data_IF_052317909290
#
_entry.id   IF_052317909290
#
_cell.length_a   1.000
_cell.length_b   1.000
_cell.length_c   1.000
_cell.angle_alpha   90.00
_cell.angle_beta   90.00
_cell.angle_gamma   90.00
#
_symmetry.space_group_name_H-M   'P 1'
#
loop_
_entity.id
_entity.type
_entity.pdbx_description
1 polymer ?
#
# COMPACT_ATOMS: atom_id res chain seq x y z
N UNK A 1 -24.33 24.54 8.07
CA UNK A 1 -23.39 24.25 6.94
C UNK A 1 -21.74 24.20 7.50
N UNK A 2 -21.46 22.86 8.29
CA UNK A 2 -20.09 22.38 8.65
C UNK A 2 -19.17 22.35 7.78
N UNK A 3 -18.30 23.17 7.37
CA UNK A 3 -16.89 23.29 7.12
C UNK A 3 -16.24 22.30 7.73
N UNK A 4 -16.05 20.71 6.74
CA UNK A 4 -15.06 19.99 7.43
C UNK A 4 -13.39 20.11 7.30
N UNK A 5 -13.11 20.56 8.53
CA UNK A 5 -11.49 21.28 8.36
C UNK A 5 -10.26 20.26 7.76
N UNK A 6 -10.05 20.57 6.77
CA UNK A 6 -9.35 19.87 5.32
C UNK A 6 -8.20 19.57 6.08
N UNK A 7 -7.75 19.70 7.35
CA UNK A 7 -6.42 19.59 8.34
C UNK A 7 -6.35 18.35 8.57
N UNK A 8 -7.81 17.80 9.51
CA UNK A 8 -7.91 16.59 9.73
C UNK A 8 -7.91 15.19 9.16
N UNK A 9 -8.13 15.18 8.07
CA UNK A 9 -8.24 14.53 6.90
C UNK A 9 -6.56 14.07 6.53
N UNK A 10 -5.85 14.23 6.91
CA UNK A 10 -4.27 14.21 6.58
C UNK A 10 -3.64 13.49 7.60
N UNK A 11 -4.21 13.61 8.53
CA UNK A 11 -3.63 13.11 9.70
C UNK A 11 -3.68 11.45 9.90
N UNK A 12 -4.33 10.47 9.55
CA UNK A 12 -4.21 8.84 9.26
C UNK A 12 -3.70 8.38 7.61
N UNK A 13 -3.35 9.69 6.91
CA UNK A 13 -2.53 8.88 5.88
C UNK A 13 -0.82 8.71 6.03
N UNK A 14 -0.81 7.67 5.40
CA UNK A 14 0.52 7.17 5.59
C UNK A 14 1.00 7.20 4.39
N UNK A 15 2.38 7.81 3.24
CA UNK A 15 2.96 7.68 2.61
C UNK A 15 4.37 7.36 2.44
N UNK A 16 4.95 6.92 1.37
CA UNK A 16 6.15 6.90 1.03
C UNK A 16 6.67 6.74 -0.45
N UNK A 17 7.75 6.77 -1.31
CA UNK A 17 7.70 6.65 -2.36
C UNK A 17 9.16 5.33 -2.17
N UNK A 18 8.93 4.88 -3.60
CA UNK A 18 9.97 3.91 -4.32
C UNK A 18 10.21 4.76 -5.69
N UNK A 19 11.78 4.48 -5.97
CA UNK A 19 12.69 4.29 -7.18
C UNK A 19 13.17 2.90 -7.10
N UNK A 20 13.02 2.53 -8.47
CA UNK A 20 13.35 1.09 -8.98
C UNK A 20 13.94 1.15 -10.25
N UNK A 21 14.74 1.01 -10.42
CA UNK A 21 15.55 0.88 -11.79
C UNK A 21 14.85 0.01 -12.97
N UNK A 22 13.78 -0.44 -13.08
CA UNK A 22 13.14 -1.11 -14.06
C UNK A 22 11.51 -0.34 -14.60
N UNK A 23 11.36 -1.00 -15.71
CA UNK A 23 10.23 -0.16 -16.28
C UNK A 23 8.92 -0.14 -15.07
N UNK A 24 7.73 0.24 -15.56
CA UNK A 24 6.84 0.67 -14.58
C UNK A 24 5.97 -0.15 -14.69
N UNK A 25 5.99 -0.91 -15.98
CA UNK A 25 4.94 -2.37 -16.34
C UNK A 25 6.07 -3.39 -15.15
N UNK A 26 6.90 -3.64 -14.65
CA UNK A 26 7.24 -4.73 -13.85
C UNK A 26 7.19 -4.24 -12.50
N UNK A 27 6.88 -3.12 -12.34
CA UNK A 27 7.01 -2.61 -11.01
C UNK A 27 5.13 -2.69 -10.58
N UNK A 28 4.38 -2.76 -12.00
CA UNK A 28 3.00 -2.25 -11.73
C UNK A 28 1.98 -4.13 -11.53
N UNK A 29 3.14 -4.70 -12.39
CA UNK A 29 2.64 -6.24 -12.72
C UNK A 29 3.40 -7.22 -11.03
N UNK A 30 3.95 -6.44 -10.41
CA UNK A 30 4.22 -6.69 -8.90
C UNK A 30 2.73 -6.78 -7.66
N UNK A 31 2.87 -5.55 -8.12
CA UNK A 31 1.37 -5.17 -7.43
C UNK A 31 0.42 -5.75 -7.26
N UNK A 32 0.27 -6.13 -8.43
CA UNK A 32 -1.47 -7.04 -8.83
C UNK A 32 -0.52 -8.43 -8.86
N UNK A 33 0.51 -8.97 -8.83
CA UNK A 33 0.46 -10.51 -8.83
C UNK A 33 0.03 -10.81 -6.90
N UNK A 34 -0.96 -11.60 -6.56
CA UNK A 34 -1.45 -11.87 -5.43
C UNK A 34 -0.42 -12.86 -4.85
N UNK A 35 0.18 -13.67 -5.41
CA UNK A 35 1.11 -14.63 -4.97
C UNK A 35 2.30 -14.27 -3.99
N UNK A 36 2.57 -13.25 -4.71
CA UNK A 36 3.90 -12.51 -4.24
C UNK A 36 4.07 -11.59 -3.04
N UNK A 37 2.77 -11.32 -2.99
CA UNK A 37 2.89 -10.23 -2.03
C UNK A 37 3.54 -10.79 -0.34
N UNK A 38 3.28 -11.83 -0.02
CA UNK A 38 4.07 -12.36 1.54
C UNK A 38 4.90 -12.50 1.15
N UNK A 39 5.88 -12.08 0.11
CA UNK A 39 6.91 -12.26 0.00
C UNK A 39 8.02 -10.49 0.34
N UNK A 40 7.36 -9.91 -0.53
CA UNK A 40 7.65 -8.79 0.17
C UNK A 40 6.93 -7.46 1.16
N UNK A 41 5.80 -7.47 1.29
CA UNK A 41 4.59 -6.98 2.56
C UNK A 41 4.63 -7.68 3.48
N UNK A 42 5.76 -7.52 4.73
CA UNK A 42 5.73 -8.54 5.88
C UNK A 42 3.94 -7.93 6.93
N UNK A 43 3.95 -9.18 7.25
CA UNK A 43 2.23 -8.71 7.88
C UNK A 43 0.95 -9.48 6.72
N UNK A 44 1.37 -9.58 5.32
CA UNK A 44 0.65 -10.38 4.67
C UNK A 44 0.92 -11.24 4.76
N UNK A 45 -0.16 -12.35 5.35
CA UNK A 45 0.23 -14.03 5.37
C UNK A 45 -0.42 -14.67 3.56
N UNK A 46 -1.53 -14.34 3.62
CA UNK A 46 -1.90 -14.66 2.31
C UNK A 46 -2.98 -13.86 1.34
N UNK A 47 -3.18 -13.64 0.24
CA UNK A 47 -4.17 -13.08 -0.16
C UNK A 47 -4.71 -13.74 -1.14
N UNK A 48 -6.36 -13.59 -1.71
CA UNK A 48 -6.67 -15.00 -2.72
C UNK A 48 -7.39 -13.76 -3.02
N UNK A 49 -7.42 -13.66 -4.67
CA UNK A 49 -8.73 -13.38 -6.04
C UNK A 49 -10.00 -14.29 -5.47
N UNK A 50 -11.02 -13.34 -5.60
CA UNK A 50 -12.01 -13.40 -5.08
C UNK A 50 -12.90 -13.16 -6.56
N UNK A 51 -12.99 -11.75 -7.22
CA UNK A 51 -13.26 -12.10 -8.67
C UNK A 51 -12.10 -11.03 -9.34
N UNK A 52 -12.52 -11.15 -10.55
CA UNK A 52 -11.90 -9.79 -11.54
C UNK A 52 -10.84 -9.89 -11.42
N UNK A 53 -9.60 -11.16 -11.32
CA UNK A 53 -8.31 -10.69 -11.34
C UNK A 53 -7.35 -9.96 -12.17
N UNK A 54 -6.74 -8.43 -11.62
CA UNK A 54 -5.87 -8.29 -12.41
C UNK A 54 -6.51 -6.71 -13.45
N UNK A 55 -7.80 -6.66 -12.99
CA UNK A 55 -8.59 -5.30 -13.51
C UNK A 55 -9.37 -4.90 -12.42
N UNK A 56 -9.55 -3.29 -12.55
CA UNK A 56 -11.00 -2.59 -12.10
C UNK A 56 -11.83 -3.65 -11.69
N UNK A 57 -12.68 -3.80 -10.28
CA UNK A 57 -13.16 -4.38 -10.07
C UNK A 57 -12.73 -5.43 -9.33
N UNK A 58 -11.51 -5.96 -9.09
CA UNK A 58 -10.61 -7.39 -8.74
C UNK A 58 -11.70 -7.00 -7.14
N UNK A 59 -11.75 -8.08 -6.69
CA UNK A 59 -11.99 -8.22 -4.69
C UNK A 59 -11.14 -9.40 -4.88
N UNK A 60 -10.61 -9.03 -3.50
CA UNK A 60 -9.52 -10.21 -2.94
C UNK A 60 -9.68 -9.72 -1.36
N UNK A 61 -9.43 -11.02 -0.41
CA UNK A 61 -9.68 -11.30 0.56
C UNK A 61 -7.92 -11.15 1.15
N UNK A 62 -7.58 -10.43 2.12
CA UNK A 62 -6.15 -10.35 2.90
C UNK A 62 -6.37 -11.07 4.45
N UNK A 63 -5.51 -11.91 4.30
CA UNK A 63 -4.94 -12.19 5.69
C UNK A 63 -4.18 -11.77 5.89
N UNK A 64 -4.00 -10.42 7.03
CA UNK A 64 -2.95 -10.19 7.42
C UNK A 64 -2.74 -10.22 9.20
N UNK A 65 -1.57 -10.00 9.68
CA UNK A 65 -1.43 -10.00 11.05
C UNK A 65 -1.29 -8.09 11.17
N UNK A 66 -2.08 -7.86 12.34
CA UNK A 66 -2.13 -6.75 12.91
C UNK A 66 -1.74 -6.86 14.53
N UNK A 67 -1.07 -5.81 15.09
CA UNK A 67 -0.75 -6.05 16.47
C UNK A 67 -1.03 -7.53 16.78
N UNK A 68 -0.66 -8.41 16.46
CA UNK A 68 0.23 -9.47 16.85
C UNK A 68 -1.54 -10.89 16.38
N UNK A 69 -2.34 -10.36 16.08
CA UNK A 69 -3.82 -10.90 15.72
C UNK A 69 -4.00 -11.28 14.37
N UNK A 70 -4.41 -12.25 13.59
CA UNK A 70 -4.84 -12.51 12.33
C UNK A 70 -5.95 -11.97 12.27
N UNK A 71 -6.47 -10.86 10.66
CA UNK A 71 -7.36 -10.48 10.33
C UNK A 71 -7.51 -10.67 9.14
N UNK A 72 -8.71 -11.26 8.85
CA UNK A 72 -8.93 -10.81 7.21
C UNK A 72 -9.52 -9.98 6.78
N UNK A 73 -9.20 -9.02 5.67
CA UNK A 73 -9.88 -7.76 5.44
C UNK A 73 -9.97 -8.22 3.84
N UNK A 74 -11.40 -7.40 3.05
CA UNK A 74 -11.21 -7.24 1.79
C UNK A 74 -10.92 -6.11 1.20
N UNK A 75 -10.21 -6.53 -0.18
CA UNK A 75 -10.15 -5.38 -0.89
C UNK A 75 -10.20 -4.73 -2.64
N UNK A 76 -11.00 -4.27 -2.57
CA UNK A 76 -11.99 -3.67 -4.21
C UNK A 76 -11.10 -2.78 -4.59
N UNK A 77 -10.29 -3.45 -5.80
CA UNK A 77 -9.40 -2.57 -7.18
C UNK A 77 -10.91 -1.78 -7.75
N UNK A 78 -10.34 -0.10 -7.11
CA UNK A 78 -11.35 0.51 -8.03
C UNK A 78 -11.17 0.97 -9.14
N UNK A 79 -9.52 1.80 -9.20
CA UNK A 79 -9.07 1.97 -10.42
C UNK A 79 -7.65 1.15 -10.48
N UNK A 80 -7.62 0.53 -12.28
CA UNK A 80 -6.18 0.61 -12.31
C UNK A 80 -5.99 1.31 -13.90
N UNK A 81 -4.78 2.10 -13.63
CA UNK A 81 -4.84 2.00 -15.15
C UNK A 81 -3.39 1.56 -15.30
N UNK A 82 -3.36 0.77 -16.63
CA UNK A 82 -1.98 0.15 -16.67
C UNK A 82 -0.72 1.01 -16.77
N UNK A 83 0.33 0.24 -15.57
CA UNK A 83 1.51 0.88 -15.80
C UNK A 83 1.81 2.82 -15.21
N UNK A 84 0.46 3.20 -14.49
CA UNK A 84 -0.23 4.52 -13.89
C UNK A 84 -0.83 4.36 -12.78
N UNK A 85 -1.64 4.25 -12.32
CA UNK A 85 -2.62 3.91 -11.14
C UNK A 85 -2.85 2.90 -10.82
N UNK A 86 -2.73 2.81 -9.50
CA UNK A 86 -4.12 1.63 -8.60
C UNK A 86 -4.71 2.53 -7.75
N UNK A 87 -5.57 2.32 -7.19
CA UNK A 87 -6.73 2.56 -6.27
C UNK A 87 -6.73 1.28 -5.82
N UNK A 88 -7.29 1.33 -4.44
CA UNK A 88 -8.19 0.10 -3.32
C UNK A 88 -8.54 0.89 -2.54
N UNK A 89 -9.62 -0.26 -2.15
CA UNK A 89 -10.46 0.58 -0.90
C UNK A 89 -10.33 -0.98 -0.22
N UNK A 90 -10.41 -0.93 1.52
CA UNK A 90 -10.43 -1.87 2.26
C UNK A 90 -11.64 -2.17 2.81
N UNK A 91 -12.17 -3.35 3.33
CA UNK A 91 -13.54 -3.54 4.08
C UNK A 91 -12.95 -4.34 5.49
N UNK A 92 -13.97 -4.53 6.43
CA UNK A 92 -13.92 -5.48 7.13
C UNK A 92 -13.54 -5.07 8.73
N UNK A 93 -12.74 -5.82 9.49
CA UNK A 93 -11.69 -4.87 10.92
C UNK A 93 -10.78 -3.82 10.67
N UNK A 94 -10.88 -3.27 9.38
CA UNK A 94 -9.77 -2.37 9.44
C UNK A 94 -10.69 -1.73 7.33
N UNK A 95 -10.94 -0.67 8.03
CA UNK A 95 -11.40 0.47 6.36
C UNK A 95 -10.23 1.04 6.29
N UNK A 96 -10.45 1.63 4.81
CA UNK A 96 -9.75 2.47 4.35
C UNK A 96 -9.28 2.42 2.82
N UNK A 97 -8.55 3.34 2.55
CA UNK A 97 -7.77 3.41 0.77
C UNK A 97 -6.55 3.17 0.78
N UNK A 98 -6.34 2.86 -0.61
CA UNK A 98 -4.47 2.84 -0.62
C UNK A 98 -4.16 3.59 -2.15
N UNK A 99 -3.20 4.33 -2.84
CA UNK A 99 -3.27 4.58 -4.07
C UNK A 99 -1.53 4.38 -4.12
N UNK A 100 -1.43 3.67 -5.56
CA UNK A 100 -0.02 3.01 -5.97
C UNK A 100 0.08 4.58 -7.31
N UNK A 101 0.64 5.47 -7.41
CA UNK A 101 1.10 6.24 -8.27
C UNK A 101 2.48 6.12 -9.06
N UNK A 102 2.68 5.39 -10.38
CA UNK A 102 3.94 4.87 -10.80
C UNK A 102 4.02 6.05 -12.14
N UNK A 103 5.47 6.67 -12.08
CA UNK A 103 5.71 7.59 -12.83
C UNK A 103 7.24 7.20 -13.18
N UNK A 104 7.46 7.20 -14.86
CA UNK A 104 8.75 7.11 -15.20
C UNK A 104 9.50 8.15 -14.99
N UNK A 105 10.59 7.33 -14.65
CA UNK A 105 11.76 8.89 -14.57
C UNK A 105 13.00 8.48 -14.78
N UNK A 106 13.48 8.96 -15.62
CA UNK A 106 14.97 8.81 -16.16
C UNK A 106 15.12 6.87 -16.52
N UNK A 107 16.08 6.20 -16.01
CA UNK A 107 16.12 5.14 -16.35
C UNK A 107 15.26 3.75 -15.00
N UNK A 108 14.56 3.87 -14.76
CA UNK A 108 13.34 3.42 -14.22
C UNK A 108 12.33 3.97 -13.52
N UNK A 109 11.54 3.81 -12.30
CA UNK A 109 10.12 4.34 -11.73
C UNK A 109 10.04 4.58 -11.06
N UNK A 110 9.49 5.91 -10.49
CA UNK A 110 8.88 6.30 -8.89
C UNK A 110 7.45 5.80 -8.74
N UNK A 111 7.06 5.12 -7.71
CA UNK A 111 5.78 4.74 -7.17
C UNK A 111 5.62 5.36 -5.92
N UNK A 112 4.96 6.17 -5.79
CA UNK A 112 4.34 6.80 -5.06
C UNK A 112 3.02 6.41 -4.01
N UNK A 113 3.13 5.89 -2.68
CA UNK A 113 2.20 5.20 -2.26
C UNK A 113 1.33 5.87 -1.20
N UNK A 114 0.21 5.90 -1.30
CA UNK A 114 -0.35 6.45 0.01
C UNK A 114 -1.81 5.38 0.93
N UNK A 115 -1.73 5.43 1.54
CA UNK A 115 -2.47 4.32 2.25
C UNK A 115 -3.23 5.13 3.51
N UNK A 116 -4.63 4.83 3.39
CA UNK A 116 -4.94 5.88 4.94
C UNK A 116 -5.79 3.88 5.43
N UNK A 117 -5.78 3.54 6.76
CA UNK A 117 -6.63 2.97 6.94
C UNK A 117 -7.20 3.47 9.00
N UNK A 118 -8.07 2.18 8.68
CA UNK A 118 -9.07 2.88 9.93
C UNK A 118 -9.80 2.20 10.58
N UNK A 119 -9.35 1.38 11.80
CA UNK A 119 -9.74 0.66 12.75
C UNK A 119 -11.33 0.54 12.86
N UNK A 120 -11.91 -0.43 13.03
CA UNK A 120 -13.06 -0.44 13.51
C UNK A 120 -13.12 -0.10 14.91
N UNK A 121 -12.56 -0.81 15.95
CA UNK A 121 -12.53 -0.67 17.13
C UNK A 121 -12.30 0.47 17.55
N UNK A 122 -12.50 1.50 18.11
CA UNK A 122 -12.38 2.45 19.37
C UNK A 122 -11.07 2.58 19.83
N UNK A 123 -11.05 1.44 20.12
CA UNK A 123 -9.66 1.49 21.00
C UNK A 123 -8.43 0.95 20.06
N UNK A 124 -8.63 0.56 19.20
CA UNK A 124 -7.72 0.24 18.41
C UNK A 124 -7.29 1.49 17.31
N UNK A 125 -8.05 1.96 16.99
CA UNK A 125 -8.25 3.59 16.54
C UNK A 125 -7.24 4.60 17.13
N UNK A 126 -7.90 4.42 18.58
CA UNK A 126 -6.59 5.53 19.36
C UNK A 126 -5.31 5.06 19.63
N UNK A 127 -5.03 3.90 19.54
CA UNK A 127 -3.81 3.61 19.66
C UNK A 127 -2.94 3.86 18.40
N UNK A 128 -3.54 3.26 16.93
CA UNK A 128 -2.73 4.06 15.71
C UNK A 128 -2.68 5.03 15.51
N UNK A 129 -3.57 6.11 16.43
CA UNK A 129 -3.32 7.70 16.39
C UNK A 129 -2.18 7.96 17.03
N UNK A 130 -1.44 7.60 18.26
CA UNK A 130 -0.55 7.65 18.61
C UNK A 130 0.71 7.75 18.09
N UNK A 131 2.03 8.57 18.44
CA UNK A 131 3.00 9.07 17.94
C UNK A 131 3.93 7.78 17.16
N UNK A 132 3.86 6.56 18.43
CA UNK A 132 4.52 5.35 18.29
C UNK A 132 4.34 4.56 17.11
N UNK A 133 2.93 4.57 17.01
CA UNK A 133 2.60 3.65 16.14
C UNK A 133 2.16 4.30 14.81
N UNK A 134 1.88 5.92 14.62
CA UNK A 134 2.35 6.28 13.32
C UNK A 134 3.55 6.30 12.86
N UNK A 135 4.71 6.00 13.73
CA UNK A 135 6.71 5.75 13.42
C UNK A 135 6.45 4.65 13.04
N UNK A 136 5.92 3.54 13.75
CA UNK A 136 6.24 2.14 13.14
C UNK A 136 5.00 1.39 12.14
N UNK A 137 4.33 2.21 11.78
CA UNK A 137 3.50 1.94 10.29
C UNK A 137 4.41 2.47 8.91
N UNK A 138 4.47 3.76 9.53
CA UNK A 138 5.91 4.51 8.81
C UNK A 138 7.02 3.52 8.53
N UNK A 139 7.55 3.28 9.35
CA UNK A 139 9.00 2.05 8.71
C UNK A 139 8.11 0.89 8.38
N UNK A 140 6.92 -0.05 8.80
CA UNK A 140 6.43 -0.92 8.32
C UNK A 140 6.23 -0.76 6.74
N UNK A 141 5.73 0.18 6.43
CA UNK A 141 5.42 0.96 4.62
C UNK A 141 7.24 1.08 3.89
N UNK A 142 7.77 1.44 4.17
CA UNK A 142 9.04 1.54 4.21
C UNK A 142 10.01 0.32 3.70
N UNK A 143 9.53 -0.47 4.64
CA UNK A 143 10.08 -2.15 4.77
C UNK A 143 9.89 -2.72 3.46
N UNK A 144 8.50 -2.98 3.11
CA UNK A 144 7.50 -2.95 2.31
C UNK A 144 7.97 -2.63 1.01
N UNK A 145 8.04 -1.47 0.76
CA UNK A 145 8.68 -1.19 -0.47
C UNK A 145 10.07 -1.65 -0.64
N UNK A 146 10.92 -1.76 -0.05
CA UNK A 146 12.30 -2.06 -0.14
C UNK A 146 12.30 -3.14 -0.71
N UNK A 147 11.15 -4.27 0.33
CA UNK A 147 11.34 -5.24 -0.45
C UNK A 147 11.06 -5.69 -1.64
N UNK A 148 9.82 -4.46 -1.81
CA UNK A 148 9.33 -4.82 -3.35
C UNK A 148 10.31 -4.17 -4.24
N UNK A 149 11.26 -3.49 -4.17
CA UNK A 149 11.84 -2.93 -5.07
C UNK A 149 13.04 -3.84 -5.25
N UNK A 150 13.63 -4.80 -4.11
CA UNK A 150 14.43 -5.97 -4.10
C UNK A 150 13.98 -7.05 -5.07
N UNK A 151 12.60 -7.35 -4.95
CA UNK A 151 11.86 -8.59 -5.54
C UNK A 151 11.78 -8.04 -7.01
N UNK A 152 11.55 -6.71 -7.51
CA UNK A 152 11.67 -6.29 -9.13
C UNK A 152 12.55 -6.73 -9.80
N UNK A 153 13.59 -6.14 -8.97
CA UNK A 153 15.15 -5.42 -9.82
C UNK A 153 15.99 -6.27 -9.35
N UNK A 154 15.85 -7.76 -8.49
CA UNK A 154 16.81 -8.52 -7.87
C UNK A 154 17.68 -7.50 -7.03
N UNK A 155 18.97 -8.89 -6.27
CA UNK A 155 19.59 -8.50 -5.15
C UNK A 155 20.67 -6.91 -5.77
N UNK A 156 21.15 -6.93 -7.15
CA UNK A 156 21.88 -5.72 -7.37
C UNK A 156 21.57 -4.44 -7.79
N UNK A 157 19.91 -4.07 -7.62
CA UNK A 157 19.24 -2.98 -8.01
C UNK A 157 19.64 -2.12 -6.70
N UNK A 158 19.71 -0.94 -7.37
CA UNK A 158 20.12 0.68 -6.88
C UNK A 158 18.34 1.01 -6.63
N UNK A 159 17.43 0.39 -5.68
CA UNK A 159 16.68 0.57 -4.66
C UNK A 159 16.63 1.51 -3.83
N UNK A 160 15.98 2.48 -4.34
CA UNK A 160 16.09 3.82 -3.09
C UNK A 160 14.24 4.25 -2.87
N UNK A 161 14.40 4.25 -1.07
CA UNK A 161 13.07 4.25 -0.54
C UNK A 161 12.71 5.54 0.06
N UNK A 162 11.93 6.58 0.34
CA UNK A 162 11.63 7.90 0.91
C UNK A 162 10.85 8.64 0.68
N UNK A 163 10.45 9.99 1.56
CA UNK A 163 8.99 10.08 1.69
C UNK A 163 8.52 10.52 0.14
N UNK A 164 7.34 10.63 0.08
CA UNK A 164 6.44 11.81 -1.05
C UNK A 164 7.54 12.69 -1.06
N UNK A 165 7.32 12.60 -2.69
CA UNK A 165 7.82 13.64 -3.49
C UNK A 165 6.52 14.40 -3.72
N UNK A 166 6.91 15.78 -3.65
CA UNK A 166 5.88 16.77 -3.69
C UNK A 166 5.70 16.57 -4.88
N UNK A 167 4.47 17.22 -5.72
CA UNK A 167 4.76 17.70 -7.04
C UNK A 167 5.48 18.57 -7.25
#
# INVERSE_FOLDING_TARGET
MHVANANNLDADVFGASLFAPVPAEALYGALLDDRGFPGWAPGVRRVEILRDRGVRGMVSEWEVSLLGARRKVLSVLEEAEPHGLLRWTYEGPVSGYGECVLRERGDGVLAEFRTRLRPEEALLRKVMRSSPMKGAARGHLKRCLTRLGHTVCGDGGAVRVGPLVDP
#
